data_IF_729423475983
#
_entry.id   IF_729423475983
#
_cell.length_a   1.000
_cell.length_b   1.000
_cell.length_c   1.000
_cell.angle_alpha   90.00
_cell.angle_beta   90.00
_cell.angle_gamma   90.00
#
_symmetry.space_group_name_H-M   'P 1'
#
loop_
_entity.id
_entity.type
_entity.pdbx_description
1 polymer ?
#
# COMPACT_ATOMS: atom_id res chain seq x y z
N UNK A 1 8.74 -5.99 5.17
CA UNK A 1 9.84 -6.25 4.61
C UNK A 1 10.09 -6.26 2.86
N UNK A 2 10.15 -5.15 2.16
CA UNK A 2 10.32 -5.26 0.86
C UNK A 2 11.63 -5.19 0.48
N UNK A 3 12.98 -5.98 0.79
CA UNK A 3 14.06 -5.99 0.51
C UNK A 3 14.71 -7.39 -0.57
N UNK A 4 14.66 -6.69 -1.43
CA UNK A 4 14.63 -7.91 -2.50
C UNK A 4 14.40 -7.87 -4.17
N UNK A 5 13.66 -6.33 -4.45
CA UNK A 5 14.01 -6.13 -5.77
C UNK A 5 14.52 -4.79 -6.28
N UNK A 6 15.73 -4.84 -7.03
CA UNK A 6 16.32 -3.62 -7.20
C UNK A 6 15.95 -2.64 -8.04
N UNK A 7 14.58 -2.81 -8.72
CA UNK A 7 13.50 -2.03 -8.59
C UNK A 7 12.05 -2.38 -8.78
N UNK A 8 11.48 -2.74 -7.98
CA UNK A 8 9.81 -2.62 -7.86
C UNK A 8 9.24 -1.81 -8.71
N UNK A 9 9.51 -1.05 -9.36
CA UNK A 9 8.68 -0.46 -10.58
C UNK A 9 8.73 -1.44 -11.65
N UNK A 10 9.89 -1.56 -12.13
CA UNK A 10 10.06 -2.62 -13.38
C UNK A 10 9.41 -3.90 -13.16
N UNK A 11 9.55 -4.32 -11.47
CA UNK A 11 9.00 -5.51 -11.47
C UNK A 11 7.28 -5.55 -11.71
N UNK A 12 7.03 -5.19 -11.53
CA UNK A 12 5.26 -4.32 -11.63
C UNK A 12 5.12 -4.24 -12.79
N UNK A 13 6.00 -3.42 -13.54
CA UNK A 13 5.44 -3.07 -15.41
C UNK A 13 5.51 -4.43 -16.03
N UNK A 14 6.49 -5.23 -15.77
CA UNK A 14 6.97 -6.28 -16.81
C UNK A 14 5.56 -7.52 -15.91
N UNK A 15 4.95 -7.82 -14.55
CA UNK A 15 3.81 -8.54 -14.17
C UNK A 15 2.72 -8.07 -14.70
N UNK A 16 2.64 -6.73 -14.75
CA UNK A 16 1.10 -6.39 -15.23
C UNK A 16 0.99 -5.95 -16.93
N UNK A 17 1.47 -6.19 -17.36
CA UNK A 17 2.09 -5.81 -18.89
C UNK A 17 1.14 -4.45 -19.03
N UNK A 18 1.29 -3.31 -18.71
CA UNK A 18 1.06 -2.42 -19.22
C UNK A 18 1.58 -1.31 -18.75
N UNK A 19 1.34 0.06 -19.49
CA UNK A 19 1.83 1.26 -18.93
C UNK A 19 1.74 1.71 -17.34
N UNK A 20 2.34 1.75 -16.87
CA UNK A 20 2.16 2.17 -15.22
C UNK A 20 2.53 3.55 -14.91
N UNK A 21 1.60 4.48 -15.05
CA UNK A 21 1.94 5.74 -14.91
C UNK A 21 2.97 6.15 -13.26
N UNK A 22 3.96 6.80 -13.83
CA UNK A 22 5.04 6.89 -12.78
C UNK A 22 4.34 7.98 -11.58
N UNK A 23 3.84 9.10 -12.21
CA UNK A 23 2.86 9.86 -10.98
C UNK A 23 2.31 8.84 -10.16
N UNK A 24 0.91 8.36 -10.95
CA UNK A 24 0.79 7.21 -9.74
C UNK A 24 1.43 5.81 -9.16
N UNK A 25 2.16 5.64 -9.70
CA UNK A 25 3.45 4.27 -8.67
C UNK A 25 4.04 5.22 -7.83
N UNK A 26 4.81 6.76 -7.52
CA UNK A 26 5.38 6.89 -6.40
C UNK A 26 4.23 7.93 -5.63
N UNK A 27 3.05 8.24 -6.19
CA UNK A 27 1.95 7.99 -4.63
C UNK A 27 1.68 7.53 -4.09
N UNK A 28 1.77 6.00 -5.19
CA UNK A 28 1.81 4.57 -4.43
C UNK A 28 2.93 4.00 -3.40
N UNK A 29 3.88 4.11 -3.76
CA UNK A 29 5.37 3.31 -3.14
C UNK A 29 5.83 4.31 -2.24
N UNK A 30 5.43 5.16 -1.32
CA UNK A 30 5.27 6.34 0.26
C UNK A 30 5.48 5.62 0.98
N UNK A 31 6.24 6.04 1.93
CA UNK A 31 5.99 6.12 3.64
C UNK A 31 5.85 7.24 4.24
N UNK A 32 4.75 8.00 3.40
CA UNK A 32 3.80 8.86 3.99
C UNK A 32 2.72 8.75 3.74
N UNK A 33 1.62 8.46 4.67
CA UNK A 33 0.25 8.48 5.14
C UNK A 33 -0.55 9.84 4.47
N UNK A 34 -1.38 9.29 3.40
CA UNK A 34 -2.55 10.41 3.49
C UNK A 34 -3.52 11.01 4.34
N UNK A 35 -3.36 11.94 4.47
CA UNK A 35 -4.84 12.53 5.91
C UNK A 35 -6.03 12.18 5.54
N UNK A 36 -6.73 11.56 6.78
CA UNK A 36 -7.97 11.37 6.38
C UNK A 36 -8.81 12.21 7.79
N UNK A 37 -9.86 12.27 7.47
CA UNK A 37 -10.81 12.96 8.19
C UNK A 37 -11.38 11.66 9.45
N UNK A 38 -10.87 11.91 11.13
CA UNK A 38 -11.41 11.42 12.02
C UNK A 38 -12.76 10.64 11.79
N UNK A 39 -13.14 9.40 11.87
CA UNK A 39 -14.23 8.82 11.62
C UNK A 39 -15.18 8.73 12.76
N UNK A 40 -16.37 9.02 12.61
CA UNK A 40 -17.71 9.39 13.09
C UNK A 40 -17.85 8.43 14.38
N UNK A 41 -17.88 7.07 14.01
CA UNK A 41 -17.51 6.25 15.52
C UNK A 41 -16.52 6.08 15.91
N UNK A 42 -15.72 6.50 15.96
CA UNK A 42 -14.33 6.48 16.90
C UNK A 42 -13.25 5.09 16.61
N UNK A 43 -13.90 4.76 15.94
CA UNK A 43 -13.22 3.78 15.23
C UNK A 43 -12.56 3.51 14.26
N UNK A 44 -10.84 2.99 13.40
CA UNK A 44 -10.24 2.43 12.50
C UNK A 44 -9.75 1.29 12.77
N UNK A 45 -10.25 0.21 11.34
CA UNK A 45 -9.73 -0.72 10.68
C UNK A 45 -8.33 -0.27 10.05
N UNK A 46 -7.25 -1.06 10.76
CA UNK A 46 -5.97 -1.50 9.57
C UNK A 46 -6.27 -2.65 8.89
N UNK A 47 -5.91 -2.95 7.90
CA UNK A 47 -5.84 -4.07 7.46
C UNK A 47 -4.48 -4.10 6.44
N UNK A 48 -3.49 -5.33 7.05
CA UNK A 48 -2.34 -5.34 6.48
C UNK A 48 -1.86 -6.18 5.60
N UNK A 49 -1.64 -6.21 4.12
CA UNK A 49 -1.57 -7.57 3.10
C UNK A 49 0.47 -7.99 3.03
N UNK A 50 0.26 -9.11 2.86
CA UNK A 50 2.23 -9.46 3.06
C UNK A 50 2.20 -9.92 1.15
N UNK A 51 3.30 -10.34 0.74
CA UNK A 51 3.30 -10.39 -0.08
C UNK A 51 3.03 -11.85 -0.81
N UNK A 52 3.07 -13.01 0.13
CA UNK A 52 2.49 -14.01 0.18
C UNK A 52 1.05 -14.01 -0.10
N UNK A 53 0.24 -12.95 0.02
CA UNK A 53 -1.59 -12.88 0.42
C UNK A 53 -2.29 -12.85 1.57
N UNK A 54 -1.19 -13.14 2.30
CA UNK A 54 -1.65 -13.32 4.04
C UNK A 54 -2.09 -11.63 4.43
N UNK A 55 -3.27 -11.65 5.28
CA UNK A 55 -4.25 -11.01 5.36
C UNK A 55 -4.20 -10.69 6.59
N UNK A 56 -3.96 -10.00 7.38
CA UNK A 56 -4.14 -9.19 8.88
C UNK A 56 -5.36 -8.14 8.92
N UNK A 57 -6.04 -7.97 10.09
CA UNK A 57 -6.90 -6.77 10.07
C UNK A 57 -6.92 -6.63 11.52
N UNK A 58 -6.72 -5.37 11.97
CA UNK A 58 -6.88 -5.15 13.58
C UNK A 58 -7.90 -3.42 13.70
N UNK A 59 -8.82 -3.25 14.62
CA UNK A 59 -9.41 -2.40 14.45
C UNK A 59 -9.10 -1.87 15.90
N UNK A 60 -8.51 -0.35 15.74
CA UNK A 60 -8.36 0.44 16.49
C UNK A 60 -9.20 1.70 17.23
N UNK A 61 -8.95 2.11 18.19
CA UNK A 61 -10.40 3.50 18.75
C UNK A 61 -9.20 4.59 18.71
N UNK A 62 -9.93 5.94 18.00
CA UNK A 62 -9.39 6.76 18.32
C UNK A 62 -9.69 8.08 18.60
#
# INVERSE_FOLDING_TARGET
YFLGANDPYKALKTTLKAEINEDAWASLNSDTSRPFPKPKSGRIAVKVINHLGDEVMKVFRV
#
